data_IF_788268765778
#
_entry.id   IF_788268765778
#
_cell.length_a   1.000
_cell.length_b   1.000
_cell.length_c   1.000
_cell.angle_alpha   90.00
_cell.angle_beta   90.00
_cell.angle_gamma   90.00
#
_symmetry.space_group_name_H-M   'P 1'
#
loop_
_entity.id
_entity.type
_entity.pdbx_description
1 polymer ?
#
# COMPACT_ATOMS: atom_id res chain seq x y z
N UNK A 1 -0.52 5.82 21.77
CA UNK A 1 -0.14 5.89 20.89
C UNK A 1 -0.95 7.31 20.30
N UNK A 2 -0.20 8.31 19.50
CA UNK A 2 -0.75 9.71 19.22
C UNK A 2 -1.30 9.23 18.03
N UNK A 3 -2.44 9.53 17.54
CA UNK A 3 -2.97 8.91 16.64
C UNK A 3 -2.31 9.77 15.04
N UNK A 4 -2.16 9.46 14.10
CA UNK A 4 -1.58 9.78 12.87
C UNK A 4 -2.15 11.15 12.71
N UNK A 5 -3.76 11.04 12.92
CA UNK A 5 -4.72 12.33 12.58
C UNK A 5 -4.22 13.67 13.07
N UNK A 6 -3.61 13.87 13.98
CA UNK A 6 -3.46 14.90 14.71
C UNK A 6 -2.43 15.70 13.52
N UNK A 7 -1.60 15.37 12.32
CA UNK A 7 -0.79 15.72 11.19
C UNK A 7 -1.46 16.06 10.29
N UNK A 8 -3.11 16.13 10.30
CA UNK A 8 -3.90 16.41 9.32
C UNK A 8 -4.47 17.64 9.34
N UNK A 9 -4.11 17.76 10.00
CA UNK A 9 -5.34 19.50 10.04
C UNK A 9 -6.77 19.66 9.31
N UNK A 10 -6.18 19.39 8.04
CA UNK A 10 -7.52 20.07 6.86
C UNK A 10 -8.32 18.72 6.49
N UNK A 11 -7.72 17.39 6.97
CA UNK A 11 -8.38 16.20 6.90
C UNK A 11 -9.80 16.28 7.90
N UNK A 12 -10.83 15.61 7.14
CA UNK A 12 -12.16 15.71 7.73
C UNK A 12 -12.25 14.52 8.91
N UNK A 13 -11.73 14.83 10.19
CA UNK A 13 -12.01 13.90 11.10
C UNK A 13 -12.75 13.49 11.56
N UNK A 14 -14.23 13.98 11.47
CA UNK A 14 -15.39 13.23 11.97
C UNK A 14 -15.72 12.03 10.95
N UNK A 15 -15.82 12.36 9.53
CA UNK A 15 -16.32 11.32 8.90
C UNK A 15 -15.09 10.35 8.98
N UNK A 16 -13.43 10.74 8.82
CA UNK A 16 -12.62 9.14 9.05
C UNK A 16 -13.00 8.56 10.47
N UNK A 17 -12.98 9.17 11.52
CA UNK A 17 -13.08 8.76 12.62
C UNK A 17 -14.72 7.49 12.63
N UNK A 18 -15.73 7.84 12.06
CA UNK A 18 -17.39 6.96 11.50
C UNK A 18 -16.95 5.83 10.77
N UNK A 19 -15.98 6.25 9.20
CA UNK A 19 -15.61 5.21 8.62
C UNK A 19 -14.68 4.03 9.80
N UNK A 20 -13.33 4.70 10.23
CA UNK A 20 -12.87 4.10 10.93
C UNK A 20 -13.92 3.09 12.54
N UNK A 21 -14.53 3.33 13.03
CA UNK A 21 -15.40 3.31 13.92
C UNK A 21 -16.46 1.84 13.03
N UNK A 22 -16.64 2.10 11.42
CA UNK A 22 -17.20 0.91 11.02
C UNK A 22 -16.73 0.18 10.96
N UNK A 23 -15.57 -0.16 10.09
CA UNK A 23 -14.89 -1.11 9.89
C UNK A 23 -13.80 -1.96 11.21
N UNK A 24 -13.50 -0.83 12.71
CA UNK A 24 -13.22 -1.63 13.35
C UNK A 24 -14.67 -2.71 13.75
N UNK A 25 -15.79 -2.03 14.00
CA UNK A 25 -16.68 -3.02 14.33
C UNK A 25 -16.88 -4.10 13.53
N UNK A 26 -16.40 -4.27 12.00
CA UNK A 26 -16.63 -5.38 11.03
C UNK A 26 -14.92 -6.14 11.83
N UNK A 27 -14.12 -5.31 12.11
CA UNK A 27 -12.68 -6.31 12.13
C UNK A 27 -13.02 -7.29 13.53
N UNK A 28 -14.11 -6.64 14.46
CA UNK A 28 -14.78 -7.56 15.93
C UNK A 28 -15.42 -8.67 15.23
N UNK A 29 -15.78 -9.04 14.36
CA UNK A 29 -16.87 -9.64 13.89
C UNK A 29 -16.86 -11.02 14.11
N UNK A 30 -17.51 -11.36 14.31
CA UNK A 30 -17.21 -13.21 14.37
C UNK A 30 -17.55 -14.14 13.14
N UNK A 31 -17.79 -13.33 11.96
CA UNK A 31 -17.64 -13.72 10.46
C UNK A 31 -16.09 -14.62 10.27
N UNK A 32 -16.46 -15.36 9.53
CA UNK A 32 -15.55 -16.53 9.05
C UNK A 32 -14.42 -15.75 8.49
N UNK A 33 -14.70 -14.92 7.81
CA UNK A 33 -13.55 -14.15 6.77
C UNK A 33 -12.76 -13.47 7.72
N UNK A 34 -13.29 -12.91 8.88
CA UNK A 34 -12.60 -11.83 9.61
C UNK A 34 -11.84 -12.95 10.36
N UNK A 35 -12.03 -13.33 11.27
CA UNK A 35 -11.68 -14.40 12.52
C UNK A 35 -10.37 -14.93 11.45
N UNK A 36 -10.87 -15.55 10.24
CA UNK A 36 -9.61 -16.29 10.03
C UNK A 36 -8.24 -15.54 9.72
N UNK A 37 -8.32 -14.07 9.49
CA UNK A 37 -6.87 -13.42 9.75
C UNK A 37 -6.76 -12.86 11.28
N UNK A 38 -7.56 -12.64 11.60
CA UNK A 38 -7.73 -11.90 13.34
C UNK A 38 -6.94 -12.75 13.80
N UNK A 39 -7.43 -13.97 14.16
CA UNK A 39 -6.60 -15.18 14.98
C UNK A 39 -5.27 -15.37 15.06
N UNK A 40 -5.29 -15.58 13.32
CA UNK A 40 -3.60 -15.69 13.36
C UNK A 40 -2.46 -14.42 14.12
N UNK A 41 -3.09 -13.25 13.44
CA UNK A 41 -2.68 -11.82 13.86
C UNK A 41 -2.83 -11.72 15.73
N UNK A 42 -3.48 -12.11 16.25
CA UNK A 42 -3.99 -12.23 17.94
C UNK A 42 -3.14 -13.03 18.31
N UNK A 43 -2.65 -14.53 17.91
CA UNK A 43 -1.72 -15.23 18.05
C UNK A 43 -0.33 -15.05 18.17
N UNK A 44 0.43 -13.95 17.30
CA UNK A 44 1.76 -13.69 17.24
C UNK A 44 2.02 -12.20 17.25
N UNK A 45 0.76 -11.57 17.53
CA UNK A 45 1.19 -9.69 17.57
C UNK A 45 2.23 -9.20 18.97
N UNK A 46 2.48 -10.14 19.70
CA UNK A 46 2.93 -9.94 20.88
C UNK A 46 4.69 -9.91 20.83
N UNK A 47 4.91 -11.14 19.59
CA UNK A 47 6.31 -10.66 19.24
C UNK A 47 7.12 -9.95 18.99
N UNK A 48 8.31 -9.71 19.00
CA UNK A 48 9.37 -8.46 18.90
C UNK A 48 10.38 -9.16 18.02
N UNK A 49 10.61 -8.43 16.75
CA UNK A 49 12.05 -8.28 16.51
C UNK A 49 13.11 -7.86 16.83
N UNK A 50 14.62 -8.31 16.51
CA UNK A 50 15.51 -7.50 17.32
C UNK A 50 16.15 -6.90 16.00
N UNK A 51 16.77 -7.40 14.41
CA UNK A 51 16.76 -7.25 13.26
C UNK A 51 15.56 -6.55 12.42
N UNK A 52 15.50 -5.15 11.86
CA UNK A 52 15.21 -4.53 11.00
C UNK A 52 16.18 -3.84 9.58
N UNK A 53 15.69 -4.76 8.57
CA UNK A 53 16.71 -4.21 7.39
C UNK A 53 15.14 -3.92 5.97
N UNK A 54 15.10 -2.25 6.10
CA UNK A 54 14.42 -2.30 4.77
C UNK A 54 15.18 -1.89 3.44
N UNK A 55 16.39 -1.88 3.58
CA UNK A 55 17.26 -1.17 2.24
C UNK A 55 17.22 -2.18 0.98
N UNK A 56 17.07 -3.43 1.26
CA UNK A 56 17.68 -4.53 0.10
C UNK A 56 16.26 -4.90 -0.13
N UNK A 57 16.44 -5.56 -1.69
CA UNK A 57 15.06 -6.07 -2.25
C UNK A 57 14.15 -6.89 -1.26
N UNK A 58 14.38 -7.77 -0.56
CA UNK A 58 13.98 -8.41 0.97
C UNK A 58 13.72 -7.22 2.14
N UNK A 59 12.64 -7.21 2.51
CA UNK A 59 12.14 -6.40 3.32
C UNK A 59 12.46 -8.21 4.35
N UNK A 60 13.44 -7.28 5.67
CA UNK A 60 13.50 -8.21 6.30
C UNK A 60 13.17 -7.70 7.77
N UNK A 61 12.58 -8.53 8.87
CA UNK A 61 12.14 -8.23 9.77
C UNK A 61 12.10 -9.15 10.99
N UNK A 62 12.57 -9.12 11.77
CA UNK A 62 13.77 -10.27 12.45
C UNK A 62 14.55 -11.51 12.21
N UNK A 63 15.07 -12.23 13.28
CA UNK A 63 16.45 -12.95 12.83
C UNK A 63 15.26 -14.28 14.08
N UNK A 64 16.06 -15.75 13.57
CA UNK A 64 15.20 -16.93 13.91
C UNK A 64 15.41 -17.45 15.58
N UNK A 65 16.26 -16.08 15.69
CA UNK A 65 16.94 -16.74 17.36
C UNK A 65 16.44 -15.57 18.30
N UNK A 66 15.63 -14.50 17.41
CA UNK A 66 14.41 -13.93 17.98
C UNK A 66 13.16 -14.81 18.90
N UNK A 67 12.77 -15.90 18.17
CA UNK A 67 11.82 -17.07 19.43
C UNK A 67 12.49 -18.15 19.20
N UNK A 68 11.88 -18.42 20.46
CA UNK A 68 11.35 -19.84 20.54
C UNK A 68 11.02 -21.07 19.54
N UNK A 69 11.92 -22.54 19.53
CA UNK A 69 11.18 -23.47 18.71
C UNK A 69 9.72 -22.96 18.26
N UNK A 70 8.82 -23.09 19.47
CA UNK A 70 7.31 -22.86 19.25
C UNK A 70 6.67 -22.30 18.97
N UNK A 71 7.37 -20.72 19.14
CA UNK A 71 6.93 -19.40 18.52
C UNK A 71 7.27 -19.32 16.83
N UNK A 72 8.21 -19.79 16.74
CA UNK A 72 9.29 -20.12 14.98
C UNK A 72 7.94 -21.01 14.27
N UNK A 73 7.53 -22.03 14.82
CA UNK A 73 6.85 -23.37 14.04
C UNK A 73 5.67 -22.25 14.33
N UNK A 74 4.36 -21.51 15.33
CA UNK A 74 3.82 -20.56 15.19
C UNK A 74 4.00 -19.33 13.91
N UNK A 75 4.54 -18.75 14.23
CA UNK A 75 4.95 -18.00 12.94
C UNK A 75 4.87 -17.98 11.68
N UNK A 76 5.63 -19.45 11.37
CA UNK A 76 5.87 -20.34 9.76
C UNK A 76 4.34 -20.60 9.78
N UNK A 77 3.45 -21.07 10.59
CA UNK A 77 2.14 -21.69 10.28
C UNK A 77 1.18 -20.25 9.85
N UNK A 78 1.63 -18.66 10.87
CA UNK A 78 0.40 -18.07 10.28
C UNK A 78 1.27 -16.99 8.92
N UNK A 79 2.40 -17.09 8.70
CA UNK A 79 2.71 -16.44 7.37
C UNK A 79 2.47 -17.24 6.31
N UNK A 80 2.44 -18.58 6.15
CA UNK A 80 2.06 -19.22 5.15
C UNK A 80 -0.03 -19.50 5.10
N UNK A 81 -0.46 -19.13 6.21
CA UNK A 81 -1.90 -18.86 5.95
C UNK A 81 -2.35 -17.78 5.86
N UNK A 82 -1.34 -16.85 5.31
CA UNK A 82 -1.18 -15.71 4.56
C UNK A 82 -1.38 -15.72 2.92
N UNK A 83 -0.98 -16.53 2.65
CA UNK A 83 -0.91 -17.09 1.18
C UNK A 83 -2.04 -16.84 0.44
N UNK A 84 -2.20 -16.56 -1.10
CA UNK A 84 -1.03 -15.39 -1.66
C UNK A 84 -0.51 -14.42 -1.08
N UNK A 85 0.78 -14.46 -1.23
CA UNK A 85 1.65 -12.64 -0.85
C UNK A 85 1.83 -12.17 -1.98
N UNK A 86 0.95 -11.29 -2.38
CA UNK A 86 0.69 -10.31 -3.57
C UNK A 86 2.29 -9.48 -3.74
N UNK A 87 2.72 -8.59 -3.13
CA UNK A 87 3.68 -7.34 -2.94
C UNK A 87 4.91 -8.30 -1.92
N UNK A 88 6.13 -8.46 -2.21
CA UNK A 88 7.13 -8.97 -1.54
C UNK A 88 8.63 -8.76 -2.60
N UNK A 89 9.70 -9.31 -2.21
CA UNK A 89 10.00 -10.84 -1.26
C UNK A 89 10.25 -9.87 0.06
N UNK A 90 9.87 -10.85 1.29
CA UNK A 90 10.04 -10.63 2.84
C UNK A 90 10.90 -11.85 3.37
N UNK A 91 11.56 -11.56 4.34
CA UNK A 91 12.13 -12.44 5.32
C UNK A 91 11.88 -11.97 6.84
N UNK A 92 10.85 -13.18 7.23
CA UNK A 92 10.25 -12.65 9.05
C UNK A 92 10.93 -13.68 9.99
N UNK A 93 11.62 -13.35 10.59
CA UNK A 93 12.30 -14.35 11.80
C UNK A 93 13.03 -15.34 11.04
N UNK A 94 13.69 -15.20 9.41
CA UNK A 94 14.34 -16.26 9.07
C UNK A 94 13.53 -17.01 8.13
N UNK A 95 12.20 -16.81 7.92
CA UNK A 95 11.21 -17.72 7.14
C UNK A 95 11.49 -16.60 5.69
N UNK A 96 11.75 -17.20 4.64
CA UNK A 96 11.96 -16.50 3.30
C UNK A 96 10.17 -16.50 2.71
N UNK A 97 9.72 -15.61 2.27
CA UNK A 97 8.63 -15.35 2.03
C UNK A 97 8.16 -15.26 0.30
N UNK A 98 8.42 -15.59 -0.52
CA UNK A 98 8.22 -15.10 -1.65
C UNK A 98 6.75 -15.13 -2.03
N UNK A 99 6.59 -13.60 -3.14
CA UNK A 99 5.50 -12.86 -3.44
C UNK A 99 5.29 -13.32 -5.16
N UNK A 100 3.59 -13.33 -5.41
CA UNK A 100 3.12 -13.04 -6.85
C UNK A 100 4.50 -12.30 -7.64
N UNK A 101 4.31 -10.93 -7.33
CA UNK A 101 5.10 -9.71 -7.57
C UNK A 101 6.23 -9.29 -6.98
N UNK A 102 7.47 -9.45 -7.86
CA UNK A 102 8.59 -8.83 -7.71
C UNK A 102 8.88 -7.61 -7.44
N UNK A 103 7.95 -7.10 -6.15
CA UNK A 103 7.68 -5.52 -5.47
C UNK A 103 8.69 -4.11 -5.98
N UNK A 104 10.07 -5.22 -5.70
CA UNK A 104 11.35 -4.39 -6.02
C UNK A 104 11.57 -3.87 -7.12
N UNK A 105 10.97 -4.29 -8.15
CA UNK A 105 11.39 -3.90 -9.67
C UNK A 105 10.87 -2.88 -9.71
N UNK A 106 9.38 -2.73 -9.12
CA UNK A 106 8.94 -0.97 -9.32
C UNK A 106 9.63 -0.51 -8.20
N UNK A 107 9.70 -0.66 -7.08
CA UNK A 107 10.64 0.19 -6.50
C UNK A 107 12.17 0.96 -6.72
N UNK A 108 12.75 0.16 -7.31
CA UNK A 108 13.86 0.44 -8.05
C UNK A 108 13.87 1.19 -9.43
N UNK A 109 12.67 0.93 -10.28
CA UNK A 109 12.44 2.20 -11.51
C UNK A 109 11.36 3.65 -10.64
N UNK A 110 11.12 3.74 -9.19
CA UNK A 110 10.72 4.85 -8.99
C UNK A 110 11.65 5.77 -8.03
N UNK A 111 12.68 4.74 -7.36
CA UNK A 111 13.71 5.34 -6.60
C UNK A 111 14.74 6.63 -7.31
N UNK A 112 15.08 6.92 -8.29
CA UNK A 112 16.08 7.56 -8.87
C UNK A 112 14.94 9.21 -8.80
N UNK A 113 13.53 8.80 -8.98
CA UNK A 113 12.81 9.70 -8.74
C UNK A 113 11.90 10.27 -7.70
N UNK A 114 12.04 9.76 -6.51
CA UNK A 114 11.70 9.79 -5.49
C UNK A 114 12.19 11.06 -4.54
N UNK A 115 11.04 12.02 -4.62
CA UNK A 115 10.99 12.89 -3.75
C UNK A 115 12.12 12.75 -2.40
N UNK A 116 12.19 13.62 -1.79
CA UNK A 116 12.86 13.34 -0.90
C UNK A 116 11.73 13.36 0.43
N UNK A 117 11.87 12.25 1.15
CA UNK A 117 10.53 11.58 2.34
C UNK A 117 10.89 12.16 3.41
N UNK A 118 12.21 12.43 3.99
CA UNK A 118 12.28 12.92 5.32
C UNK A 118 11.65 14.07 6.07
N UNK A 119 11.37 13.69 6.96
CA UNK A 119 9.70 14.41 7.38
C UNK A 119 8.27 14.91 6.97
N UNK A 120 8.41 14.03 5.94
CA UNK A 120 6.97 14.15 4.94
C UNK A 120 5.84 13.15 5.72
N UNK A 121 4.42 13.45 4.93
CA UNK A 121 3.39 12.49 5.19
C UNK A 121 2.62 12.01 3.94
N UNK A 122 2.82 10.56 4.13
CA UNK A 122 3.13 9.93 2.80
C UNK A 122 2.04 8.91 2.91
N UNK A 123 1.28 9.49 1.42
CA UNK A 123 -0.08 7.76 1.41
C UNK A 123 0.17 6.82 0.71
N UNK A 124 0.34 5.67 0.95
CA UNK A 124 0.14 4.22 -0.24
C UNK A 124 -1.35 3.95 -0.02
N UNK A 125 -1.83 4.18 -1.85
CA UNK A 125 -2.75 3.37 -2.05
C UNK A 125 -2.40 2.18 -2.86
N UNK A 126 -3.49 1.32 -2.11
CA UNK A 126 -3.96 -0.27 -2.91
C UNK A 126 -1.83 -0.93 -1.85
N UNK A 127 -2.10 -0.02 -0.79
CA UNK A 127 -0.82 -0.64 0.32
C UNK A 127 -0.71 -2.44 -0.21
N UNK A 128 -1.35 -2.93 0.13
CA UNK A 128 -0.93 -4.45 0.21
C UNK A 128 -0.50 -4.87 2.20
N UNK A 129 0.10 -5.52 1.87
CA UNK A 129 0.90 -6.06 2.85
C UNK A 129 2.04 -4.79 3.32
N UNK A 130 1.88 -3.77 2.59
CA UNK A 130 2.44 -2.86 2.91
C UNK A 130 4.24 -2.62 2.76
N UNK A 131 4.63 -3.43 1.73
CA UNK A 131 6.06 -3.59 1.16
C UNK A 131 6.75 -2.24 1.00
N UNK A 132 6.06 -1.62 0.46
CA UNK A 132 6.47 -0.30 -0.45
C UNK A 132 6.71 0.71 0.95
N UNK A 133 5.76 0.84 1.94
CA UNK A 133 5.57 1.04 3.30
C UNK A 133 6.93 1.26 3.94
N UNK A 134 7.65 -0.07 4.42
CA UNK A 134 8.56 -0.56 5.17
C UNK A 134 9.84 -0.28 4.46
N UNK A 135 8.99 -0.25 3.02
CA UNK A 135 10.67 0.38 2.11
C UNK A 135 11.46 1.84 2.00
N UNK A 136 10.16 2.46 2.38
CA UNK A 136 10.22 3.82 2.57
C UNK A 136 10.37 4.49 4.11
N UNK A 137 10.38 3.03 5.10
CA UNK A 137 11.37 3.41 6.30
C UNK A 137 12.25 4.58 6.64
N UNK A 138 13.70 3.70 5.47
CA UNK A 138 15.05 4.18 5.66
C UNK A 138 14.70 6.06 5.35
N UNK A 139 13.90 6.25 4.92
CA UNK A 139 14.18 7.72 4.46
C UNK A 139 13.42 8.56 5.24
N UNK A 140 13.15 8.03 6.70
CA UNK A 140 12.77 8.69 7.71
C UNK A 140 11.26 9.42 7.66
N UNK A 141 10.51 9.20 6.84
CA UNK A 141 9.12 9.54 6.70
C UNK A 141 8.13 10.29 8.63
N UNK A 142 7.67 11.28 8.62
CA UNK A 142 6.92 11.62 9.22
C UNK A 142 6.14 10.54 9.82
N UNK A 143 5.26 10.01 8.89
CA UNK A 143 4.27 9.39 8.87
C UNK A 143 4.01 8.66 7.66
N UNK A 144 3.45 7.48 7.03
CA UNK A 144 3.39 6.43 6.13
C UNK A 144 1.75 5.95 6.60
N UNK A 145 0.97 6.06 5.80
CA UNK A 145 -0.35 5.95 5.54
C UNK A 145 -1.02 5.44 5.14
N UNK A 146 -0.72 3.69 4.53
CA UNK A 146 -1.20 2.71 3.98
C UNK A 146 -2.73 2.75 3.52
N UNK A 147 -3.72 2.93 2.67
CA UNK A 147 -5.13 2.62 2.41
C UNK A 147 -5.24 0.98 1.04
N UNK A 148 -5.75 0.36 2.46
CA UNK A 148 -5.70 -1.14 1.85
C UNK A 148 -7.55 -1.25 2.07
N UNK A 149 -8.30 -2.02 1.04
CA UNK A 149 -9.63 -2.11 1.84
C UNK A 149 -9.66 -3.60 1.83
N UNK A 150 -8.36 -4.59 1.43
CA UNK A 150 -9.01 -6.48 1.89
C UNK A 150 -8.35 -6.48 3.23
N UNK A 151 -8.96 -7.08 3.55
CA UNK A 151 -9.02 -7.74 5.33
C UNK A 151 -7.41 -8.60 5.44
N UNK A 152 -7.51 -9.68 3.94
CA UNK A 152 -6.08 -10.77 5.05
C UNK A 152 -4.52 -9.41 4.33
N UNK A 153 -4.39 -8.80 3.29
CA UNK A 153 -3.96 -7.97 3.34
C UNK A 153 -3.41 -6.34 4.76
N UNK A 154 -4.73 -6.01 4.89
CA UNK A 154 -4.49 -5.72 6.65
C UNK A 154 -3.86 -6.08 7.67
N UNK A 155 -4.42 -7.42 7.66
CA UNK A 155 -4.24 -8.27 8.76
C UNK A 155 -2.95 -8.40 8.75
N UNK A 156 -2.33 -8.97 7.49
CA UNK A 156 -0.71 -9.12 7.10
C UNK A 156 0.27 -8.35 7.86
N UNK A 157 0.07 -6.45 6.77
CA UNK A 157 0.14 -5.96 7.32
C UNK A 157 0.53 -5.41 8.70
N UNK A 158 -0.69 -5.37 9.86
CA UNK A 158 -0.62 -5.57 11.00
C UNK A 158 0.35 -6.57 11.91
N UNK A 159 0.64 -7.49 11.58
CA UNK A 159 1.14 -8.54 12.11
C UNK A 159 2.56 -8.13 11.74
N UNK A 160 2.98 -7.97 10.19
CA UNK A 160 4.54 -7.64 10.26
C UNK A 160 4.92 -6.47 10.99
N UNK A 161 3.85 -5.31 10.98
CA UNK A 161 4.48 -3.95 11.93
C UNK A 161 4.56 -4.21 13.65
N UNK A 162 4.16 -5.00 14.03
CA UNK A 162 3.65 -5.20 15.18
C UNK A 162 4.92 -6.38 15.33
N UNK A 163 5.50 -6.65 14.49
CA UNK A 163 7.23 -7.54 14.90
C UNK A 163 8.04 -6.30 14.72
N UNK A 164 7.68 -5.69 13.58
CA UNK A 164 9.16 -4.49 13.87
C UNK A 164 8.64 -3.09 14.72
N UNK A 165 7.30 -3.36 15.25
CA UNK A 165 7.35 -1.82 16.42
C UNK A 165 7.57 -0.61 15.77
N UNK A 166 7.06 -0.35 13.89
CA UNK A 166 7.07 0.55 13.85
C UNK A 166 5.59 1.66 14.40
N UNK A 167 5.78 3.18 15.00
CA UNK A 167 4.98 3.75 15.18
C UNK A 167 4.59 4.71 14.00
N UNK A 168 5.18 5.38 13.33
CA UNK A 168 4.92 6.23 11.81
C UNK A 168 4.71 5.20 10.84
N UNK A 169 4.01 3.86 10.59
CA UNK A 169 3.26 3.30 9.87
C UNK A 169 1.87 2.77 10.14
N UNK A 170 0.89 3.60 9.33
CA UNK A 170 -0.47 3.34 9.70
C UNK A 170 -1.14 2.81 8.56
N UNK A 171 -2.18 1.50 8.55
CA UNK A 171 -3.04 1.26 7.82
C UNK A 171 -4.38 1.25 7.95
N UNK A 172 -5.05 2.08 6.81
CA UNK A 172 -6.21 2.00 6.87
C UNK A 172 -7.29 1.37 6.05
N UNK A 173 -8.40 0.33 6.36
CA UNK A 173 -8.96 -0.17 6.03
C UNK A 173 -10.16 0.13 5.11
N UNK A 174 -9.34 1.06 3.98
CA UNK A 174 -10.16 2.24 2.95
C UNK A 174 -9.69 1.80 1.76
N UNK A 175 -10.75 2.11 0.93
CA UNK A 175 -9.84 2.21 -0.42
C UNK A 175 -10.13 3.98 -1.14
N UNK A 176 -9.52 4.16 -2.54
CA UNK A 176 -8.77 5.05 -3.15
C UNK A 176 -10.43 6.04 -2.69
N UNK A 177 -11.44 5.69 -2.53
CA UNK A 177 -12.82 6.38 -3.13
C UNK A 177 -13.01 7.31 -1.75
N UNK A 178 -12.15 7.00 -0.73
CA UNK A 178 -12.22 7.69 0.78
C UNK A 178 -11.09 9.17 1.25
N UNK A 179 -10.39 9.06 0.07
CA UNK A 179 -9.04 9.71 0.19
C UNK A 179 -9.42 11.54 -0.18
N UNK A 180 -10.65 11.76 -0.70
CA UNK A 180 -10.99 13.11 -0.21
C UNK A 180 -11.59 13.66 0.82
N UNK A 181 -11.75 12.96 1.86
CA UNK A 181 -11.47 12.85 3.26
C UNK A 181 -10.67 13.10 3.81
N UNK A 182 -9.20 12.79 3.05
CA UNK A 182 -7.86 13.44 3.78
C UNK A 182 -7.26 14.79 3.06
N UNK A 183 -8.13 15.88 2.89
CA UNK A 183 -7.99 16.98 2.35
C UNK A 183 -6.81 17.58 2.43
N UNK A 184 -6.00 18.03 1.61
CA UNK A 184 -4.74 19.10 2.18
C UNK A 184 -4.20 17.85 3.19
N UNK A 185 -3.94 16.62 2.41
CA UNK A 185 -2.61 15.96 3.94
C UNK A 185 -1.80 15.18 3.71
N UNK A 186 -0.90 14.95 2.32
CA UNK A 186 0.01 14.66 1.81
C UNK A 186 0.48 15.06 1.18
N UNK A 187 1.88 15.08 1.42
CA UNK A 187 3.21 15.61 0.47
C UNK A 187 3.37 14.62 -0.52
N UNK A 188 3.56 13.54 -0.24
CA UNK A 188 3.57 12.39 -1.65
C UNK A 188 2.62 11.43 -1.16
N UNK A 189 2.20 10.75 -2.74
CA UNK A 189 1.37 10.10 -2.67
C UNK A 189 1.65 8.90 -3.71
N UNK A 190 1.65 7.50 -3.25
CA UNK A 190 1.70 6.61 -4.20
C UNK A 190 0.57 5.91 -4.55
N UNK A 191 0.65 5.46 -6.01
CA UNK A 191 -0.67 5.20 -6.68
C UNK A 191 -0.20 4.13 -7.62
N UNK A 192 0.04 2.87 -7.03
CA UNK A 192 1.09 1.79 -7.93
C UNK A 192 -0.03 0.68 -8.10
N UNK A 193 -0.72 0.39 -9.33
CA UNK A 193 -1.09 -0.91 -9.63
C UNK A 193 -2.16 -0.61 -9.55
N UNK A 194 -2.85 0.41 -8.92
CA UNK A 194 -4.27 0.57 -9.23
C UNK A 194 -4.88 1.06 -10.21
N UNK A 195 -5.01 2.04 -10.92
CA UNK A 195 -5.67 2.64 -11.69
C UNK A 195 -6.53 2.19 -12.92
N UNK A 196 -5.89 0.81 -13.34
CA UNK A 196 -6.58 -0.21 -14.02
C UNK A 196 -7.57 -0.88 -13.63
N UNK A 197 -7.76 -1.20 -12.05
CA UNK A 197 -8.71 -1.52 -11.50
C UNK A 197 -9.97 -0.93 -11.02
N UNK A 198 -9.94 0.34 -11.26
CA UNK A 198 -10.50 1.59 -10.86
C UNK A 198 -11.85 1.51 -12.80
N UNK A 199 -13.28 1.72 -12.27
CA UNK A 199 -14.32 2.05 -12.64
C UNK A 199 -14.56 3.41 -13.57
N UNK A 200 -13.76 3.85 -12.20
CA UNK A 200 -13.48 5.56 -13.05
C UNK A 200 -12.11 5.88 -12.42
N UNK A 201 -11.15 6.00 -13.11
CA UNK A 201 -9.86 6.08 -13.06
C UNK A 201 -9.52 7.99 -12.75
N UNK A 202 -10.22 9.08 -13.45
CA UNK A 202 -10.54 9.89 -13.49
C UNK A 202 -10.56 10.28 -12.29
N UNK A 203 -11.87 9.89 -11.74
CA UNK A 203 -12.83 10.22 -10.44
C UNK A 203 -11.73 10.10 -9.51
N UNK A 204 -10.71 8.86 -9.49
CA UNK A 204 -9.98 8.27 -8.12
C UNK A 204 -8.93 8.69 -8.46
N UNK A 205 -8.52 10.05 -9.34
CA UNK A 205 -7.33 10.63 -9.54
C UNK A 205 -7.68 12.37 -9.01
N UNK A 206 -8.90 12.41 -9.09
CA UNK A 206 -9.48 13.71 -8.66
C UNK A 206 -9.52 13.81 -6.94
N UNK A 207 -9.71 12.19 -6.29
CA UNK A 207 -10.00 12.05 -5.14
C UNK A 207 -8.24 12.36 -4.23
N UNK A 208 -7.13 11.49 -5.08
CA UNK A 208 -6.14 11.80 -4.83
C UNK A 208 -5.51 13.17 -4.54
N UNK A 209 -5.86 14.05 -5.72
CA UNK A 209 -5.53 15.36 -6.02
C UNK A 209 -5.94 16.21 -4.91
N UNK A 210 -7.34 16.03 -4.33
CA UNK A 210 -8.06 16.52 -3.37
C UNK A 210 -7.01 16.88 -1.64
N UNK A 211 -6.77 15.28 -1.93
CA UNK A 211 -6.33 14.75 -0.68
C UNK A 211 -4.22 15.33 -0.49
N UNK A 212 -3.88 15.57 -1.59
CA UNK A 212 -2.65 16.44 -1.63
C UNK A 212 -2.63 17.50 -1.20
N UNK A 213 -1.41 17.83 -0.48
CA UNK A 213 -0.94 19.77 -0.26
C UNK A 213 -0.59 20.06 -1.54
N UNK A 214 -0.65 21.39 -1.13
CA UNK A 214 -0.18 22.23 -2.49
C UNK A 214 1.46 21.78 -2.65
N UNK A 215 1.53 21.56 -4.12
CA UNK A 215 3.01 21.33 -4.62
C UNK A 215 3.48 19.85 -4.25
N UNK A 216 2.68 18.85 -3.56
CA UNK A 216 2.96 17.74 -3.77
C UNK A 216 3.26 16.61 -4.75
N UNK A 217 3.73 15.38 -4.62
CA UNK A 217 4.09 14.52 -5.45
C UNK A 217 3.11 13.55 -5.92
N UNK A 218 2.80 13.55 -6.51
CA UNK A 218 2.13 11.65 -6.96
C UNK A 218 2.81 10.86 -8.01
N UNK A 219 3.09 9.84 -7.00
CA UNK A 219 3.95 8.66 -8.04
C UNK A 219 2.68 7.64 -8.55
N UNK A 220 2.34 7.40 -9.57
CA UNK A 220 1.41 6.92 -10.54
C UNK A 220 2.51 5.63 -11.24
N UNK A 221 1.92 4.15 -11.13
CA UNK A 221 2.29 3.43 -12.00
C UNK A 221 1.17 2.46 -12.18
N UNK A 222 0.89 2.10 -13.94
CA UNK A 222 -0.25 1.70 -14.18
C UNK A 222 0.31 0.71 -15.52
N UNK A 223 -0.40 -0.67 -15.18
CA UNK A 223 -0.46 -1.36 -16.85
C UNK A 223 -0.50 -0.35 -17.89
N UNK A 224 -0.21 -0.57 -18.90
CA UNK A 224 -0.21 -0.02 -20.02
C UNK A 224 0.07 -1.14 -21.51
N UNK A 225 -0.72 -0.49 -22.45
CA UNK A 225 -0.69 -0.98 -23.71
C UNK A 225 0.31 -0.18 -24.63
N UNK A 226 1.22 -0.82 -25.57
CA UNK A 226 1.62 0.35 -26.65
C UNK A 226 1.01 1.07 -27.74
N UNK A 227 1.61 1.56 -27.94
CA UNK A 227 1.13 2.57 -28.94
C UNK A 227 1.36 4.55 -28.36
N UNK A 228 1.02 5.52 -29.51
CA UNK A 228 1.47 6.70 -29.47
C UNK A 228 -0.52 7.50 -29.02
N UNK A 229 -0.88 6.73 -29.51
CA UNK A 229 -2.29 7.49 -29.39
C UNK A 229 -2.87 7.72 -28.06
N UNK A 230 -3.96 8.62 -27.57
CA UNK A 230 -4.26 8.67 -26.59
C UNK A 230 -6.00 7.90 -26.00
N UNK A 231 -5.28 6.58 -26.30
CA UNK A 231 -6.19 5.25 -26.16
C UNK A 231 -6.07 4.18 -25.20
N UNK A 232 -7.73 3.65 -24.43
CA UNK A 232 -6.86 3.02 -23.44
C UNK A 232 -7.88 1.36 -23.82
N UNK A 233 -7.52 0.14 -24.10
CA UNK A 233 -8.04 -0.58 -23.74
C UNK A 233 -9.32 -1.28 -22.78
N UNK A 234 -10.46 -1.22 -23.14
CA UNK A 234 -11.26 -1.69 -21.97
C UNK A 234 -11.79 -3.60 -22.56
N UNK A 235 -11.45 -4.14 -21.43
CA UNK A 235 -11.44 -5.60 -21.75
C UNK A 235 -13.06 -6.10 -21.32
N UNK A 236 -13.31 -7.42 -21.84
CA UNK A 236 -15.12 -7.26 -21.62
C UNK A 236 -15.02 -8.06 -20.42
N UNK A 237 -14.41 -8.81 -20.19
CA UNK A 237 -14.23 -9.73 -18.86
C UNK A 237 -12.56 -9.57 -17.88
N UNK A 238 -11.94 -10.03 -18.68
CA UNK A 238 -10.65 -9.74 -18.38
C UNK A 238 -9.41 -9.30 -18.82
N UNK A 239 -8.13 -9.06 -18.50
CA UNK A 239 -6.69 -9.03 -18.97
C UNK A 239 -5.86 -9.82 -18.84
N UNK A 240 -5.25 -10.19 -19.61
CA UNK A 240 -4.42 -11.54 -19.00
C UNK A 240 -4.54 -12.24 -18.21
N UNK A 241 -5.73 -13.02 -18.19
CA UNK A 241 -6.59 -13.53 -16.97
C UNK A 241 -6.83 -13.02 -15.78
N UNK A 242 -6.22 -11.52 -15.26
CA UNK A 242 -6.34 -10.87 -14.28
C UNK A 242 -7.80 -10.16 -14.28
N UNK A 243 -8.59 -10.89 -13.48
CA UNK A 243 -9.98 -9.80 -13.00
C UNK A 243 -9.66 -8.51 -12.60
N UNK A 244 -11.00 -8.33 -12.92
CA UNK A 244 -11.51 -6.74 -12.09
C UNK A 244 -10.03 -5.58 -12.82
N UNK A 245 -10.11 -5.89 -14.03
CA UNK A 245 -9.54 -5.16 -14.86
C UNK A 245 -9.95 -4.42 -15.68
N UNK A 246 -10.25 -2.97 -15.58
CA UNK A 246 -11.63 -1.80 -16.47
C UNK A 246 -10.51 -1.42 -17.58
N UNK A 247 -9.71 -0.78 -17.61
CA UNK A 247 -8.97 0.41 -18.39
C UNK A 247 -7.36 0.19 -18.53
N UNK A 248 -6.88 -0.22 -19.76
CA UNK A 248 -5.36 -0.38 -19.74
C UNK A 248 -4.62 0.34 -20.87
N UNK A 249 -4.70 2.02 -20.46
CA UNK A 249 -4.29 3.02 -20.84
C UNK A 249 -2.85 3.00 -21.85
N UNK A 250 -2.74 3.25 -23.48
CA UNK A 250 -1.23 4.03 -23.45
C UNK A 250 -0.46 4.90 -22.27
N UNK A 251 0.52 4.86 -22.67
CA UNK A 251 1.35 6.13 -21.93
C UNK A 251 0.98 8.00 -22.46
N UNK A 252 0.27 8.15 -23.38
CA UNK A 252 -0.25 9.07 -23.64
C UNK A 252 -1.38 9.52 -23.08
N UNK A 253 -2.52 8.25 -22.98
CA UNK A 253 -3.88 8.35 -22.34
C UNK A 253 -3.62 8.34 -20.91
N UNK A 254 -2.40 7.85 -20.25
CA UNK A 254 -2.18 7.92 -18.98
C UNK A 254 -1.87 9.45 -18.73
N UNK A 255 -0.96 10.02 -19.59
CA UNK A 255 -0.67 11.31 -19.05
C UNK A 255 -2.33 12.23 -19.04
N UNK A 256 -3.03 11.65 -20.38
CA UNK A 256 -3.94 12.76 -20.10
C UNK A 256 -5.07 13.19 -19.10
N UNK A 257 -5.18 11.60 -18.72
CA UNK A 257 -5.85 11.66 -17.26
C UNK A 257 -5.22 12.11 -16.08
N UNK A 258 -4.04 12.65 -16.05
CA UNK A 258 -3.42 12.68 -14.97
C UNK A 258 -3.52 14.34 -15.10
N UNK A 259 -3.34 15.15 -15.96
CA UNK A 259 -3.60 16.52 -16.77
C UNK A 259 -4.76 16.91 -16.35
N UNK A 260 -6.16 15.89 -16.74
CA UNK A 260 -7.11 16.42 -16.95
C UNK A 260 -7.77 16.24 -15.47
N UNK A 261 -7.02 15.74 -14.91
CA UNK A 261 -6.85 15.54 -13.29
C UNK A 261 -6.55 16.57 -12.10
N UNK A 262 -5.81 17.31 -12.98
CA UNK A 262 -5.39 18.96 -12.73
C UNK A 262 -3.89 18.42 -12.03
N UNK A 263 -2.60 17.75 -12.30
CA UNK A 263 -1.92 17.19 -12.30
C UNK A 263 -0.51 17.86 -13.43
N UNK A 264 0.40 18.17 -13.13
CA UNK A 264 1.16 18.89 -13.77
C UNK A 264 2.15 17.78 -13.86
N UNK A 265 2.80 16.82 -15.57
CA UNK A 265 3.94 15.78 -15.36
C UNK A 265 5.41 16.36 -15.62
N UNK A 266 6.28 15.92 -14.33
CA UNK A 266 7.29 16.61 -14.11
C UNK A 266 8.08 15.34 -14.71
N UNK A 267 7.87 14.09 -14.36
CA UNK A 267 8.89 13.11 -14.95
C UNK A 267 7.71 11.77 -15.71
N UNK A 268 8.10 10.96 -16.64
CA UNK A 268 7.71 9.60 -17.03
C UNK A 268 8.50 8.85 -17.61
N UNK A 269 8.13 7.77 -17.63
CA UNK A 269 9.26 6.63 -17.92
C UNK A 269 7.96 5.42 -18.44
N UNK A 270 8.33 4.59 -19.51
CA UNK A 270 7.83 3.44 -19.83
C UNK A 270 9.01 2.10 -20.58
N UNK A 271 8.49 1.10 -19.71
CA UNK A 271 9.41 -0.02 -19.99
C UNK A 271 8.54 -0.61 -21.23
N UNK A 272 8.89 -0.99 -22.09
CA UNK A 272 8.56 -2.27 -22.95
C UNK A 272 8.92 -3.50 -22.38
N UNK A 273 7.62 -4.47 -22.11
CA UNK A 273 8.16 -5.52 -22.13
C UNK A 273 9.04 -6.29 -22.72
#
# INVERSE_FOLDING_TARGET
MQDYLELLPDADHEQILVLRKAYLKKLESDKKGVVAHRLPFESVCHLRASLLDFEGDVVTIGQQEDLSPQEFDLVDKVMRGFIPWRKGPFNVFGIDIDAEWRSWRKWDRVLPFLPDLQDKVVADIGASNGYYMFRMVPQQPKAVIGFEPYLQHYFTFCTLNSFAGLTNLHMELLGVEHLGRFANSFDVVFLMGILYHRISPLESLKEVKKSMKKGGTLIVESQAIPGEEPVALFPERRYAKAPGTYFVPTAVCLKNWMLRAGFVAVSYTHLRA
#
